data_IF_691167369371
#
_entry.id   IF_691167369371
#
_cell.length_a   1.000
_cell.length_b   1.000
_cell.length_c   1.000
_cell.angle_alpha   90.00
_cell.angle_beta   90.00
_cell.angle_gamma   90.00
#
_symmetry.space_group_name_H-M   'P 1'
#
loop_
_entity.id
_entity.type
_entity.pdbx_description
1 polymer ?
#
# COMPACT_ATOMS: atom_id res chain seq x y z
N UNK A 1 12.13 -43.88 -3.19
CA UNK A 1 10.56 -43.40 -3.53
C UNK A 1 10.27 -42.02 -3.08
N UNK A 2 10.85 -40.72 -4.25
CA UNK A 2 10.42 -39.08 -3.78
C UNK A 2 8.82 -39.23 -3.93
N UNK A 3 8.56 -39.15 -2.46
CA UNK A 3 7.03 -38.97 -2.93
C UNK A 3 6.11 -37.55 -3.23
N UNK A 4 5.51 -37.46 -4.19
CA UNK A 4 4.92 -36.59 -5.02
C UNK A 4 4.60 -36.06 -3.99
N UNK A 5 4.63 -34.30 -3.80
CA UNK A 5 3.98 -33.33 -2.81
C UNK A 5 2.62 -33.33 -2.88
N UNK A 6 1.93 -33.53 -1.62
CA UNK A 6 0.96 -33.91 -1.82
C UNK A 6 0.06 -31.61 -2.13
N UNK A 7 -0.88 -31.90 -2.42
CA UNK A 7 -1.27 -30.23 -2.41
C UNK A 7 -1.33 -29.41 -1.72
N UNK A 8 -1.66 -30.29 -0.35
CA UNK A 8 -1.21 -29.21 0.79
C UNK A 8 0.26 -28.70 0.93
N UNK A 9 0.97 -29.59 0.75
CA UNK A 9 2.05 -29.55 0.98
C UNK A 9 2.80 -28.35 0.25
N UNK A 10 2.29 -27.73 -1.10
CA UNK A 10 3.24 -26.92 -1.73
C UNK A 10 2.44 -26.00 -1.55
N UNK A 11 1.50 -25.63 -1.21
CA UNK A 11 0.32 -24.21 -0.76
C UNK A 11 1.61 -23.72 0.01
N UNK A 12 1.54 -23.75 0.98
CA UNK A 12 2.88 -22.95 1.95
C UNK A 12 3.96 -22.22 0.81
N UNK A 13 4.41 -23.23 -0.12
CA UNK A 13 5.90 -22.94 -0.94
C UNK A 13 5.41 -22.01 -1.46
N UNK A 14 4.81 -22.25 -2.22
CA UNK A 14 3.76 -20.87 -3.37
C UNK A 14 3.36 -19.85 -2.43
N UNK A 15 2.88 -20.02 -1.28
CA UNK A 15 2.10 -18.83 -1.03
C UNK A 15 3.54 -17.81 -0.31
N UNK A 16 4.58 -18.69 0.48
CA UNK A 16 5.87 -17.90 0.72
C UNK A 16 6.24 -17.19 -0.28
N UNK A 17 6.94 -17.95 -1.88
CA UNK A 17 7.37 -16.96 -2.99
C UNK A 17 6.66 -16.08 -3.19
N UNK A 18 5.09 -15.88 -3.63
CA UNK A 18 4.66 -14.87 -3.82
C UNK A 18 4.64 -14.09 -2.56
N UNK A 19 4.34 -13.64 -1.39
CA UNK A 19 4.97 -13.17 -0.35
C UNK A 19 6.14 -12.48 -0.38
N UNK A 20 7.04 -13.37 -0.46
CA UNK A 20 8.11 -12.38 -0.56
C UNK A 20 8.54 -11.76 -1.62
N UNK A 21 8.13 -12.48 -3.47
CA UNK A 21 8.11 -11.08 -4.40
C UNK A 21 7.13 -9.95 -3.67
N UNK A 22 6.19 -9.88 -3.24
CA UNK A 22 5.40 -8.97 -2.92
C UNK A 22 6.39 -7.85 -1.99
N UNK A 23 6.87 -8.49 -0.88
CA UNK A 23 7.98 -7.45 0.09
C UNK A 23 8.56 -6.73 -0.78
N UNK A 24 9.11 -7.62 -1.66
CA UNK A 24 11.12 -6.90 -2.68
C UNK A 24 10.34 -5.86 -2.84
N UNK A 25 9.06 -5.89 -4.00
CA UNK A 25 8.28 -4.79 -4.45
C UNK A 25 8.09 -3.65 -3.59
N UNK A 26 7.60 -4.30 -2.59
CA UNK A 26 6.78 -3.13 -0.88
C UNK A 26 8.95 -2.70 -0.76
N UNK A 27 9.65 -2.77 -0.71
CA UNK A 27 11.16 -2.73 -0.55
C UNK A 27 11.25 -1.63 -1.28
N UNK A 28 10.99 -1.82 -2.82
CA UNK A 28 11.45 -0.70 -3.62
C UNK A 28 10.05 0.59 -4.16
N UNK A 29 9.71 0.50 -3.07
CA UNK A 29 8.51 1.62 -2.91
C UNK A 29 8.84 2.34 -1.74
N UNK A 30 9.29 1.81 -0.79
CA UNK A 30 10.24 2.51 0.50
C UNK A 30 11.29 3.40 0.05
N UNK A 31 11.89 2.61 -1.03
CA UNK A 31 13.52 3.37 -1.40
C UNK A 31 12.67 4.62 -2.17
N UNK A 32 11.88 4.52 -2.72
CA UNK A 32 11.64 4.92 -3.88
C UNK A 32 11.08 6.78 -3.03
N UNK A 33 9.83 6.28 -2.08
CA UNK A 33 9.62 7.27 -0.94
C UNK A 33 10.99 7.79 -0.42
N UNK A 34 11.79 7.25 0.39
CA UNK A 34 12.97 7.91 1.30
C UNK A 34 13.78 8.77 0.17
N UNK A 35 13.74 8.58 -1.49
CA UNK A 35 14.52 9.42 -2.45
C UNK A 35 13.93 10.30 -2.73
N UNK A 36 12.50 10.42 -2.44
CA UNK A 36 11.47 12.04 -3.26
C UNK A 36 11.98 12.52 -1.93
N UNK A 37 11.72 12.16 -0.28
CA UNK A 37 11.62 13.09 0.56
C UNK A 37 12.89 13.91 0.53
N UNK A 38 14.48 13.02 0.42
CA UNK A 38 15.38 13.45 0.36
C UNK A 38 15.19 14.93 -0.69
N UNK A 39 14.79 14.60 -1.86
CA UNK A 39 14.82 15.75 -2.62
C UNK A 39 14.02 16.65 -2.03
N UNK A 40 13.25 16.76 -1.44
CA UNK A 40 11.83 17.98 -0.95
C UNK A 40 12.75 18.00 -0.02
N UNK A 41 13.71 17.54 1.33
CA UNK A 41 14.25 18.41 1.99
C UNK A 41 15.15 19.33 1.91
N UNK A 42 16.08 19.35 0.45
CA UNK A 42 17.36 19.51 0.05
C UNK A 42 16.18 20.90 -0.76
N UNK A 43 15.12 20.96 -1.30
CA UNK A 43 14.74 22.11 -2.06
C UNK A 43 14.19 23.22 -0.86
N UNK A 44 13.95 23.39 0.44
CA UNK A 44 13.78 23.78 1.25
C UNK A 44 12.24 24.01 1.57
N UNK A 45 11.18 23.71 0.98
CA UNK A 45 9.75 24.19 0.57
C UNK A 45 9.49 23.81 2.35
N UNK A 46 9.25 24.47 3.06
CA UNK A 46 8.73 24.34 4.50
C UNK A 46 7.20 24.07 4.37
N UNK A 47 6.22 24.41 3.46
CA UNK A 47 5.01 24.68 3.26
C UNK A 47 4.02 23.30 2.06
N UNK A 48 4.29 22.07 3.08
CA UNK A 48 3.93 21.10 2.60
C UNK A 48 2.40 20.91 2.96
N UNK A 49 1.42 20.83 2.22
CA UNK A 49 -0.07 20.77 2.55
C UNK A 49 0.00 19.90 3.84
N UNK A 50 -1.45 20.13 4.21
CA UNK A 50 -1.69 19.80 6.12
C UNK A 50 -2.27 18.44 5.79
N UNK A 51 -2.64 17.90 4.83
CA UNK A 51 -3.32 16.37 4.55
C UNK A 51 -1.92 15.61 5.28
N UNK A 52 -1.91 14.99 6.52
CA UNK A 52 -0.87 14.45 6.75
C UNK A 52 -0.15 13.54 5.77
N UNK A 53 0.52 13.01 4.95
CA UNK A 53 1.38 12.00 4.24
C UNK A 53 2.18 11.00 4.96
N UNK A 54 2.54 11.79 6.39
CA UNK A 54 3.22 10.54 7.47
C UNK A 54 1.87 9.65 8.11
N UNK A 55 0.82 10.25 8.25
CA UNK A 55 -0.09 8.98 8.81
C UNK A 55 -1.40 8.31 8.18
N UNK A 56 -0.98 8.62 6.40
CA UNK A 56 -1.04 7.41 5.52
C UNK A 56 0.31 6.32 5.33
N UNK A 57 1.41 6.70 5.30
CA UNK A 57 2.56 6.27 5.90
C UNK A 57 2.25 5.24 6.89
N UNK A 58 1.70 5.32 7.90
CA UNK A 58 1.57 4.82 9.23
C UNK A 58 1.03 3.93 9.41
N UNK A 59 -0.58 4.16 8.60
CA UNK A 59 -1.70 3.33 8.09
C UNK A 59 -1.09 2.13 7.70
N UNK A 60 -0.38 2.35 6.57
CA UNK A 60 0.08 1.02 5.36
C UNK A 60 0.80 0.63 6.08
N UNK A 61 1.92 1.26 7.17
CA UNK A 61 2.71 0.01 7.69
C UNK A 61 2.25 -0.52 8.76
N UNK A 62 1.29 -0.03 9.34
CA UNK A 62 0.11 -1.00 10.17
C UNK A 62 -0.11 -2.36 9.54
N UNK A 63 -0.59 -1.73 8.36
CA UNK A 63 -1.28 -2.82 7.41
C UNK A 63 -0.48 -4.16 7.27
N UNK A 64 1.22 -3.44 6.77
CA UNK A 64 1.72 -4.68 6.41
C UNK A 64 2.38 -5.48 7.25
N UNK A 65 2.59 -5.07 8.83
CA UNK A 65 2.77 -5.32 10.27
C UNK A 65 1.84 -6.76 10.65
N UNK A 66 0.39 -6.06 10.50
CA UNK A 66 -0.44 -6.97 10.45
C UNK A 66 -0.55 -8.46 9.74
N UNK A 67 -0.53 -7.88 8.43
CA UNK A 67 -0.78 -9.02 7.93
C UNK A 67 0.03 -9.42 7.68
N UNK A 68 1.30 -9.93 8.11
CA UNK A 68 2.59 -10.67 8.66
C UNK A 68 2.38 -11.07 9.66
N UNK A 69 1.94 -10.60 10.36
CA UNK A 69 1.44 -11.81 11.98
C UNK A 69 0.07 -12.67 11.48
N UNK A 70 -0.48 -12.41 10.64
CA UNK A 70 -1.43 -12.95 10.10
C UNK A 70 -1.10 -14.07 9.26
N UNK A 71 0.18 -14.02 8.55
CA UNK A 71 1.15 -15.08 8.10
C UNK A 71 1.62 -16.01 9.00
N UNK A 72 2.15 -15.52 9.40
CA UNK A 72 3.07 -16.12 10.80
C UNK A 72 2.07 -16.78 11.96
N UNK A 73 0.74 -16.03 12.08
CA UNK A 73 -0.21 -17.14 12.89
C UNK A 73 -1.09 -17.67 12.14
N UNK A 74 -0.98 -18.10 10.84
CA UNK A 74 -2.00 -18.41 9.55
C UNK A 74 -4.03 -18.30 10.20
N UNK A 75 -3.86 -16.89 10.37
CA UNK A 75 -4.48 -16.29 10.99
C UNK A 75 -5.55 -15.43 9.78
N UNK A 76 -6.91 -15.90 9.01
CA UNK A 76 -7.64 -15.75 8.10
C UNK A 76 -8.67 -14.02 8.73
N UNK A 77 -8.85 -14.23 9.79
CA UNK A 77 -9.41 -13.55 10.05
C UNK A 77 -8.91 -12.15 10.11
N UNK A 78 -7.34 -11.93 10.66
CA UNK A 78 -6.11 -10.71 10.98
C UNK A 78 -6.24 -10.40 9.69
N UNK A 79 -6.22 -10.94 8.37
CA UNK A 79 -5.76 -11.14 7.43
C UNK A 79 -6.85 -10.50 6.73
N UNK A 80 -7.90 -11.11 6.97
CA UNK A 80 -9.50 -9.78 6.20
C UNK A 80 -9.87 -8.82 6.90
N UNK A 81 -9.24 -8.25 7.87
CA UNK A 81 -9.43 -6.99 9.02
C UNK A 81 -8.05 -6.01 8.26
N UNK A 82 -7.04 -6.79 7.81
CA UNK A 82 -6.10 -6.00 6.74
C UNK A 82 -6.66 -5.84 5.33
N UNK A 83 -7.05 -6.13 4.88
CA UNK A 83 -8.08 -6.41 3.56
C UNK A 83 -8.82 -5.57 3.62
N UNK A 84 -10.09 -5.11 4.68
CA UNK A 84 -10.70 -4.15 4.64
C UNK A 84 -10.42 -2.79 4.95
N UNK A 85 -9.26 -2.67 5.59
CA UNK A 85 -8.55 -1.34 5.89
C UNK A 85 -7.94 -0.77 5.20
N UNK A 86 -7.98 -1.08 3.40
CA UNK A 86 -7.43 -0.40 1.79
C UNK A 86 -7.95 0.35 2.32
N UNK A 87 -8.99 0.87 2.29
CA UNK A 87 -10.22 1.61 1.99
C UNK A 87 -9.74 2.77 2.66
N UNK A 88 -9.18 2.78 3.92
CA UNK A 88 -8.84 4.09 4.54
C UNK A 88 -7.68 4.27 4.20
N UNK A 89 -6.91 4.12 3.42
CA UNK A 89 -5.19 4.59 2.49
C UNK A 89 -5.77 4.76 1.05
N UNK A 90 -6.84 4.10 0.90
CA UNK A 90 -7.58 4.99 -0.73
C UNK A 90 -8.44 6.38 -0.29
N UNK A 91 -9.43 6.37 0.65
CA UNK A 91 -9.68 7.97 1.07
C UNK A 91 -8.55 8.54 1.62
N UNK A 92 -7.66 8.38 1.96
CA UNK A 92 -6.23 8.98 2.27
C UNK A 92 -5.66 9.74 1.35
N UNK A 93 -5.19 9.07 0.42
CA UNK A 93 -4.70 8.90 -0.82
C UNK A 93 -5.67 9.80 -1.83
N UNK A 94 -7.03 9.66 -1.84
CA UNK A 94 -7.88 10.81 -3.01
C UNK A 94 -7.68 11.82 -2.04
N UNK A 95 -8.06 12.26 -1.05
CA UNK A 95 -7.99 13.50 -0.19
C UNK A 95 -6.61 14.27 -0.51
N UNK A 96 -5.71 13.51 -0.26
CA UNK A 96 -4.20 14.36 -0.64
C UNK A 96 -4.35 15.18 -1.75
N UNK A 97 -4.24 13.56 -2.63
CA UNK A 97 -3.80 13.94 -3.96
C UNK A 97 -4.75 15.18 -4.38
N UNK A 98 -6.59 15.76 -4.05
CA UNK A 98 -6.77 16.95 -4.10
C UNK A 98 -6.44 18.20 -3.65
N UNK A 99 -5.42 18.02 -2.44
CA UNK A 99 -5.16 19.15 -1.69
C UNK A 99 -3.97 19.57 -2.17
N UNK A 100 -3.20 18.42 -2.58
CA UNK A 100 -2.17 18.64 -3.44
C UNK A 100 -1.78 19.24 -4.70
N UNK A 101 -2.48 19.12 -5.44
CA UNK A 101 -3.62 20.01 -6.75
C UNK A 101 -3.45 21.15 -6.87
N UNK A 102 -4.74 21.33 -5.60
CA UNK A 102 -4.99 22.82 -5.50
C UNK A 102 -3.91 23.98 -4.92
N UNK A 103 -2.95 23.49 -4.80
CA UNK A 103 -1.56 24.14 -3.86
C UNK A 103 -0.47 24.10 -5.01
N UNK A 104 -0.85 23.24 -5.81
CA UNK A 104 -0.18 23.45 -7.30
C UNK A 104 -0.64 24.69 -8.07
N UNK A 105 -1.86 24.44 -8.61
CA UNK A 105 -3.00 25.54 -8.79
C UNK A 105 -2.41 27.00 -7.92
N UNK A 106 -2.44 27.16 -6.71
CA UNK A 106 -2.18 28.22 -6.24
C UNK A 106 -0.54 28.78 -6.33
N UNK A 107 0.08 27.66 -6.32
CA UNK A 107 1.68 28.45 -6.13
C UNK A 107 2.23 27.65 -7.53
N UNK A 108 2.64 28.70 -8.39
CA UNK A 108 3.73 27.50 -9.60
C UNK A 108 4.85 26.91 -9.13
N UNK A 109 5.79 27.72 -7.79
CA UNK A 109 6.90 27.23 -6.83
C UNK A 109 6.74 26.33 -6.38
N UNK A 110 5.22 25.84 -6.17
CA UNK A 110 5.13 24.65 -5.36
C UNK A 110 5.10 23.23 -6.54
N UNK A 111 4.77 23.38 -7.74
CA UNK A 111 4.87 22.31 -8.56
C UNK A 111 5.62 21.10 -8.83
N UNK A 112 7.06 21.58 -8.62
CA UNK A 112 8.07 20.40 -8.57
C UNK A 112 7.73 19.58 -7.20
N UNK A 113 7.75 19.94 -6.02
CA UNK A 113 7.71 19.28 -4.99
C UNK A 113 5.88 18.87 -4.94
N UNK A 114 5.54 19.44 -5.29
CA UNK A 114 3.47 18.65 -5.48
C UNK A 114 3.89 17.57 -6.48
N UNK A 115 4.71 17.68 -7.42
CA UNK A 115 4.31 16.57 -8.08
C UNK A 115 5.63 15.14 -7.46
N UNK A 116 6.58 14.82 -6.03
CA UNK A 116 7.08 14.40 -5.76
C UNK A 116 6.18 13.99 -4.90
N UNK A 117 5.65 14.86 -3.85
CA UNK A 117 4.49 14.21 -2.77
C UNK A 117 3.38 13.30 -3.59
N UNK A 118 2.85 14.13 -4.54
CA UNK A 118 1.87 13.04 -5.83
C UNK A 118 2.36 11.31 -5.36
N UNK A 119 3.29 11.53 -6.18
CA UNK A 119 4.33 10.04 -6.69
C UNK A 119 4.76 9.48 -5.55
N UNK A 120 4.96 10.09 -4.01
CA UNK A 120 5.17 9.28 -2.58
C UNK A 120 3.70 8.94 -2.20
N UNK A 121 2.40 9.78 -2.49
CA UNK A 121 1.30 8.91 -1.91
C UNK A 121 0.88 8.01 -2.69
N UNK A 122 1.39 7.85 -3.96
CA UNK A 122 1.07 6.78 -4.78
C UNK A 122 2.20 5.31 -4.66
N UNK A 123 2.93 5.56 -4.01
CA UNK A 123 3.95 4.65 -3.68
C UNK A 123 3.41 3.96 -2.41
N UNK A 124 2.81 4.59 -1.07
CA UNK A 124 2.04 4.36 0.11
C UNK A 124 0.83 3.75 -0.04
N UNK A 125 -0.19 4.20 -1.12
CA UNK A 125 -1.04 3.27 -1.43
C UNK A 125 -0.80 1.92 -2.17
N UNK A 126 0.23 1.93 -2.97
CA UNK A 126 0.22 0.93 -3.37
C UNK A 126 1.02 -0.23 -2.30
N UNK A 127 1.64 0.34 -1.51
CA UNK A 127 2.35 -0.42 -0.37
C UNK A 127 1.24 -0.98 0.57
N UNK A 128 -0.01 -0.32 0.86
CA UNK A 128 -1.66 -0.63 1.32
C UNK A 128 -1.84 -2.09 0.20
N UNK A 129 -2.25 -1.06 -1.04
CA UNK A 129 -2.31 -2.65 -2.39
C UNK A 129 -1.10 -3.66 -2.09
N UNK A 130 -0.25 -3.85 -1.74
CA UNK A 130 0.46 -5.25 -1.34
C UNK A 130 0.21 -5.97 -0.30
N UNK A 131 -0.53 -5.11 1.23
CA UNK A 131 -0.36 -5.50 2.29
C UNK A 131 -1.75 -6.41 2.15
N UNK A 132 -3.06 -5.79 1.40
CA UNK A 132 -4.19 -6.21 0.98
C UNK A 132 -3.47 -8.08 -0.08
N UNK A 133 -3.12 -8.18 -0.96
CA UNK A 133 -2.05 -9.39 -1.77
C UNK A 133 -1.87 -10.15 -0.66
N UNK A 134 -1.43 -9.87 0.26
CA UNK A 134 -0.35 -10.89 1.39
C UNK A 134 -1.77 -11.44 2.27
N UNK A 135 -2.75 -10.48 2.55
CA UNK A 135 -4.08 -11.09 3.16
C UNK A 135 -4.85 -12.15 2.26
N UNK A 136 -4.74 -11.75 0.68
CA UNK A 136 -5.70 -12.41 -0.39
C UNK A 136 -4.87 -13.96 0.00
N UNK A 137 -3.18 -14.10 0.16
CA UNK A 137 -2.32 -15.00 -0.07
C UNK A 137 -2.31 -15.90 1.76
N UNK A 138 -2.60 -15.02 2.99
CA UNK A 138 -2.86 -16.15 4.02
C UNK A 138 -4.67 -16.42 4.09
N UNK A 139 -5.25 -16.01 3.55
CA UNK A 139 -6.90 -16.68 3.49
C UNK A 139 -6.95 -17.85 2.38
N UNK A 140 -5.85 -17.80 1.30
CA UNK A 140 -5.54 -19.59 0.55
C UNK A 140 -4.55 -20.11 1.29
N UNK A 141 -3.66 -19.51 1.99
CA UNK A 141 -3.10 -20.56 2.64
C UNK A 141 -3.95 -21.16 3.50
N UNK A 142 -5.05 -20.58 4.68
CA UNK A 142 -5.54 -20.93 5.50
C UNK A 142 -6.85 -22.53 4.73
N UNK A 143 -7.52 -21.64 4.24
CA UNK A 143 -8.91 -22.16 3.46
C UNK A 143 -8.44 -23.10 2.28
N UNK A 144 -7.57 -22.52 1.47
CA UNK A 144 -7.48 -22.92 0.34
C UNK A 144 -7.95 -22.77 -0.92
N UNK A 145 -8.78 -21.35 -1.01
CA UNK A 145 -9.80 -20.35 -2.07
C UNK A 145 -9.06 -19.20 -1.26
N UNK A 146 -9.37 -18.20 -2.59
CA UNK A 146 -9.21 -16.49 -2.14
C UNK A 146 -10.84 -16.27 -1.91
N UNK A 147 -10.55 -15.40 -1.24
CA UNK A 147 -11.51 -14.66 -1.04
C UNK A 147 -12.77 -14.27 -2.06
N UNK A 148 -14.13 -14.89 -1.79
CA UNK A 148 -14.95 -14.82 -2.59
C UNK A 148 -15.64 -13.28 -3.20
N UNK A 149 -15.44 -12.26 -2.27
CA UNK A 149 -15.85 -10.98 -2.06
C UNK A 149 -15.00 -10.15 -3.30
N UNK A 150 -15.33 -9.38 -4.28
CA UNK A 150 -13.84 -8.38 -4.78
C UNK A 150 -13.76 -7.19 -3.55
N UNK A 151 -12.44 -6.87 -3.60
CA UNK A 151 -11.90 -6.39 -2.84
C UNK A 151 -12.37 -4.72 -2.95
N UNK A 152 -12.65 -4.13 -2.01
CA UNK A 152 -12.98 -2.83 -1.36
C UNK A 152 -12.40 -1.75 -2.08
N UNK A 153 -12.19 -1.14 -3.58
CA UNK A 153 -11.61 0.31 -3.42
C UNK A 153 -12.14 1.42 -3.43
N UNK A 154 -11.33 2.08 -3.30
CA UNK A 154 -12.01 3.65 -2.57
C UNK A 154 -11.25 4.50 -3.63
N UNK A 155 -10.11 4.21 -3.94
CA UNK A 155 -9.42 4.99 -4.58
C UNK A 155 -10.35 6.03 -6.11
N UNK A 156 -10.40 7.27 -6.08
CA UNK A 156 -10.87 8.00 -6.88
C UNK A 156 -10.04 8.84 -7.81
N UNK A 157 -9.20 8.98 -7.53
CA UNK A 157 -7.50 10.01 -8.35
C UNK A 157 -7.99 10.16 -9.56
N UNK A 158 -8.22 8.87 -10.22
CA UNK A 158 -8.40 8.46 -11.37
C UNK A 158 -9.72 9.49 -12.07
N UNK A 159 -11.00 9.98 -11.15
CA UNK A 159 -12.14 10.78 -11.25
C UNK A 159 -11.87 12.19 -11.07
N UNK A 160 -10.45 12.43 -10.60
CA UNK A 160 -10.34 14.00 -10.43
C UNK A 160 -10.15 14.80 -11.67
N UNK A 161 -10.87 15.64 -11.79
CA UNK A 161 -10.82 16.77 -13.09
C UNK A 161 -10.94 17.93 -12.72
N UNK A 162 -9.82 18.79 -12.70
CA UNK A 162 -9.90 20.34 -12.55
C UNK A 162 -10.28 20.47 -10.66
N UNK A 163 -9.27 21.33 -10.50
CA UNK A 163 -9.42 22.10 -9.32
C UNK A 163 -10.26 23.99 -9.20
#
# INVERSE_FOLDING_TARGET
>A
ALRSPHARDLRPVLVALKIATILERTGDYARNIANRTRVIAQAGNENIPGVNIGRMGQVAQEMLRDVMQAYDGHDAKLALEVWHRDIEVDHMHTAFYKEVLASMARDPNFVATGAHLLFMAKNIERIGDYATGIAEQVHFLVHGEVPEDSRPKADRTSKVVGV
#
